data_IF_909414705160
#
_entry.id   IF_909414705160
#
_cell.length_a   1.000
_cell.length_b   1.000
_cell.length_c   1.000
_cell.angle_alpha   90.00
_cell.angle_beta   90.00
_cell.angle_gamma   90.00
#
_symmetry.space_group_name_H-M   'P 1'
#
loop_
_entity.id
_entity.type
_entity.pdbx_description
1 polymer ?
#
# COMPACT_ATOMS: atom_id res chain seq x y z
N UNK A 1 -0.82 15.26 0.84
CA UNK A 1 0.35 15.17 1.33
C UNK A 1 1.45 14.62 0.17
N UNK A 2 2.38 15.31 0.30
CA UNK A 2 3.82 15.11 -0.94
C UNK A 2 4.01 13.69 -0.35
N UNK A 3 4.33 12.65 -1.37
CA UNK A 3 4.65 11.70 -1.34
C UNK A 3 6.29 11.48 -1.73
N UNK A 4 6.82 10.45 -1.18
CA UNK A 4 8.45 10.02 -1.49
C UNK A 4 8.76 8.87 -1.43
N UNK A 5 9.43 8.40 -1.90
CA UNK A 5 9.75 7.09 -2.29
C UNK A 5 9.41 6.95 -3.89
N UNK A 6 9.92 5.59 -4.54
CA UNK A 6 9.83 5.15 -5.66
C UNK A 6 9.46 3.34 -6.18
N UNK A 7 9.30 2.70 -7.17
CA UNK A 7 8.76 1.97 -7.34
C UNK A 7 10.36 0.50 -7.49
N UNK A 8 11.33 1.37 -7.71
CA UNK A 8 13.14 0.98 -8.05
C UNK A 8 13.72 1.88 -7.62
N UNK A 9 14.54 1.71 -6.55
CA UNK A 9 15.18 0.30 -5.70
C UNK A 9 13.77 0.74 -4.11
N UNK A 10 13.84 1.56 -3.95
CA UNK A 10 13.37 1.52 -2.52
C UNK A 10 12.39 0.58 -2.65
N UNK A 11 10.80 0.34 -3.85
CA UNK A 11 9.85 -0.68 -3.62
C UNK A 11 8.56 0.00 -2.66
N UNK A 12 8.32 1.08 -2.56
CA UNK A 12 7.03 1.93 -1.80
C UNK A 12 6.98 3.10 -2.32
N UNK A 13 5.73 3.84 -1.34
CA UNK A 13 5.80 5.62 -1.61
C UNK A 13 5.21 5.56 -0.26
N UNK A 14 5.71 6.79 0.73
CA UNK A 14 5.56 6.57 2.31
C UNK A 14 5.22 8.35 2.13
N UNK A 15 4.00 8.65 3.12
CA UNK A 15 3.69 10.27 3.83
C UNK A 15 4.27 10.14 5.12
N UNK A 16 4.42 11.11 5.58
CA UNK A 16 4.75 12.26 6.53
C UNK A 16 3.81 12.37 7.11
N UNK A 17 3.48 12.11 8.34
CA UNK A 17 2.36 12.43 9.54
C UNK A 17 2.79 12.57 10.73
N UNK A 18 2.78 13.71 11.31
CA UNK A 18 3.23 14.66 12.31
C UNK A 18 2.29 14.35 13.63
N UNK A 19 2.77 13.38 14.68
CA UNK A 19 2.61 13.28 15.62
C UNK A 19 2.71 13.48 17.00
N UNK A 20 2.06 14.09 17.95
CA UNK A 20 2.22 14.52 19.49
C UNK A 20 2.37 15.85 19.28
N UNK A 21 2.93 16.38 21.29
CA UNK A 21 2.34 17.92 20.91
C UNK A 21 4.20 17.49 22.30
N UNK A 22 5.47 17.90 21.74
CA UNK A 22 5.56 18.43 20.12
C UNK A 22 5.58 17.55 19.35
N UNK A 23 4.99 18.53 17.99
CA UNK A 23 4.84 17.44 16.69
C UNK A 23 6.11 16.57 16.17
N UNK A 24 6.27 15.43 16.05
CA UNK A 24 7.58 14.58 15.19
C UNK A 24 6.86 14.34 14.35
N UNK A 25 8.05 13.96 13.01
CA UNK A 25 7.34 13.52 11.68
C UNK A 25 7.58 11.90 11.97
N UNK A 26 6.93 11.04 11.35
CA UNK A 26 6.77 9.75 11.22
C UNK A 26 6.39 9.52 9.66
N UNK A 27 7.47 8.58 9.06
CA UNK A 27 7.55 8.33 7.25
C UNK A 27 6.38 6.90 7.57
N UNK A 28 5.62 6.74 6.95
CA UNK A 28 4.51 5.98 6.91
C UNK A 28 4.28 5.15 5.70
N UNK A 29 3.84 4.48 5.01
CA UNK A 29 4.04 4.05 3.88
C UNK A 29 1.94 3.60 3.63
N UNK A 30 2.47 4.40 2.21
CA UNK A 30 0.82 4.61 1.42
C UNK A 30 0.09 3.24 1.41
N UNK A 31 -0.59 2.41 2.20
CA UNK A 31 -1.17 1.25 2.34
C UNK A 31 -3.12 1.30 2.37
N UNK A 32 -3.41 0.87 0.77
CA UNK A 32 -4.89 0.72 0.58
C UNK A 32 -5.28 -0.48 0.73
N UNK A 33 -4.41 -1.23 1.04
CA UNK A 33 -5.03 -2.85 1.39
C UNK A 33 -5.34 -2.81 3.36
N UNK A 34 -4.94 -1.49 3.66
CA UNK A 34 -4.65 -1.93 5.75
C UNK A 34 -5.58 -1.33 5.92
N UNK A 35 -6.51 -1.44 6.52
CA UNK A 35 -7.82 -0.36 7.20
C UNK A 35 -6.99 0.60 8.35
N UNK A 36 -5.73 -0.60 9.21
CA UNK A 36 -5.42 0.50 10.46
C UNK A 36 -3.93 0.83 10.12
N UNK A 37 -4.02 2.33 10.54
CA UNK A 37 -2.49 3.52 10.44
C UNK A 37 -2.03 3.16 11.85
N UNK A 38 -0.60 2.64 11.51
CA UNK A 38 0.28 2.38 12.80
C UNK A 38 1.49 2.40 12.34
N UNK A 39 1.97 2.98 13.99
CA UNK A 39 3.72 3.12 13.78
C UNK A 39 4.41 2.30 14.91
N UNK A 40 5.75 1.81 14.58
CA UNK A 40 6.36 0.77 15.54
C UNK A 40 6.40 2.04 16.91
N UNK A 41 6.32 1.53 18.06
CA UNK A 41 6.39 2.06 19.30
C UNK A 41 7.24 1.26 20.39
N UNK A 42 7.75 2.42 20.97
CA UNK A 42 8.45 1.52 22.29
C UNK A 42 7.09 1.59 23.66
N UNK A 43 6.42 0.96 23.75
CA UNK A 43 5.26 0.69 24.61
C UNK A 43 6.00 0.60 25.70
N UNK A 44 5.19 0.97 26.83
CA UNK A 44 5.99 1.67 28.23
C UNK A 44 5.74 -0.21 28.48
N UNK A 45 4.77 -0.94 28.46
CA UNK A 45 4.62 -2.48 29.87
C UNK A 45 5.13 -3.65 28.54
N UNK A 46 5.44 -3.27 27.14
CA UNK A 46 5.84 -4.02 26.40
C UNK A 46 7.13 -4.10 25.48
N UNK A 47 7.54 -3.00 25.70
CA UNK A 47 8.80 -2.40 24.96
C UNK A 47 8.41 -2.63 23.43
N UNK A 48 9.45 -2.80 22.80
CA UNK A 48 9.29 -2.73 21.05
C UNK A 48 10.10 -4.09 20.57
N UNK A 49 9.04 -5.49 20.20
CA UNK A 49 9.86 -6.82 19.93
C UNK A 49 9.70 -6.76 18.54
N UNK A 50 11.16 -6.70 17.68
CA UNK A 50 11.16 -7.20 16.39
C UNK A 50 11.06 -5.94 15.51
N UNK A 51 10.72 -4.26 16.68
CA UNK A 51 10.69 -3.38 15.66
C UNK A 51 12.64 -3.37 14.93
N UNK A 52 12.53 -1.87 13.67
CA UNK A 52 13.65 -1.92 13.70
C UNK A 52 14.51 -1.18 14.21
N UNK A 53 15.69 -1.94 13.97
CA UNK A 53 16.80 -1.42 15.08
C UNK A 53 17.42 0.32 14.90
N UNK A 54 17.02 0.40 13.68
CA UNK A 54 17.32 1.73 12.84
C UNK A 54 16.48 2.62 12.10
N UNK A 55 15.45 2.77 12.76
CA UNK A 55 14.31 3.28 11.44
C UNK A 55 14.54 4.53 11.47
N UNK A 56 13.79 5.05 10.73
CA UNK A 56 14.14 6.39 10.04
C UNK A 56 14.10 7.76 11.30
N UNK A 57 12.93 7.23 12.08
CA UNK A 57 12.67 8.18 13.17
C UNK A 57 12.71 7.62 14.69
N UNK A 58 13.41 8.19 15.75
CA UNK A 58 12.75 6.85 17.10
C UNK A 58 11.35 6.60 16.75
N UNK A 59 11.63 5.43 17.43
CA UNK A 59 10.43 4.66 17.85
C UNK A 59 9.32 5.77 19.11
N UNK A 60 7.88 5.67 18.37
CA UNK A 60 6.61 6.34 19.40
C UNK A 60 6.40 5.84 20.36
N UNK A 61 7.13 6.83 21.36
CA UNK A 61 6.60 6.62 22.89
C UNK A 61 5.41 7.68 23.22
N UNK A 62 4.33 6.32 23.81
CA UNK A 62 2.89 7.04 24.20
C UNK A 62 3.31 7.33 25.47
N UNK A 63 2.34 8.57 25.83
CA UNK A 63 1.94 8.54 27.29
C UNK A 63 0.99 6.92 27.85
N UNK A 64 1.02 7.17 28.99
CA UNK A 64 0.04 6.15 29.48
C UNK A 64 -1.50 6.68 29.48
N UNK A 65 -1.67 7.98 29.03
CA UNK A 65 -3.18 7.85 28.89
C UNK A 65 -3.51 8.01 27.36
N UNK A 66 -2.56 7.99 26.56
CA UNK A 66 -3.06 8.04 25.10
C UNK A 66 -3.26 6.15 24.79
N UNK A 67 -2.85 5.28 25.38
CA UNK A 67 -2.69 4.48 25.08
C UNK A 67 -4.50 3.68 25.64
N UNK A 68 -5.20 4.60 26.50
CA UNK A 68 -6.70 4.10 26.89
C UNK A 68 -7.49 4.04 26.23
N UNK A 69 -7.83 3.64 25.21
CA UNK A 69 -8.56 3.06 24.52
C UNK A 69 -9.70 2.15 24.43
N UNK A 70 -10.23 2.69 25.05
CA UNK A 70 -11.76 1.65 25.66
C UNK A 70 -12.04 0.58 24.96
N UNK A 71 -11.91 -0.66 24.87
CA UNK A 71 -12.02 -2.08 24.18
C UNK A 71 -13.81 -2.13 23.39
N UNK A 72 -14.72 -2.20 24.45
CA UNK A 72 -15.77 -2.16 24.01
C UNK A 72 -16.30 -0.70 23.36
N UNK A 73 -15.87 0.04 23.54
CA UNK A 73 -15.70 1.76 22.69
C UNK A 73 -15.97 1.78 21.30
N UNK A 74 -16.49 2.52 20.96
CA UNK A 74 -16.82 2.42 19.15
C UNK A 74 -15.56 2.10 18.39
N UNK A 75 -14.78 3.01 18.68
CA UNK A 75 -13.40 2.77 18.16
C UNK A 75 -12.58 1.15 17.66
N UNK A 76 -12.72 0.85 18.69
CA UNK A 76 -12.28 -0.76 18.89
C UNK A 76 -13.28 -1.15 18.41
N UNK A 77 -14.38 -1.25 18.61
CA UNK A 77 -15.66 -2.25 17.70
C UNK A 77 -15.26 -2.02 16.12
N UNK A 78 -14.95 -1.14 15.96
CA UNK A 78 -14.70 -0.51 14.44
C UNK A 78 -13.95 -1.61 13.87
N UNK A 79 -12.38 -1.19 14.79
CA UNK A 79 -11.31 -2.12 14.10
C UNK A 79 -11.87 -3.31 14.52
N UNK A 80 -12.32 -4.32 15.40
CA UNK A 80 -12.57 -5.46 15.28
C UNK A 80 -13.31 -5.99 14.03
N UNK A 81 -14.05 -5.35 13.34
CA UNK A 81 -15.19 -5.09 12.24
C UNK A 81 -13.85 -5.30 10.71
N UNK A 82 -13.02 -4.30 10.88
CA UNK A 82 -12.33 -3.96 10.00
C UNK A 82 -11.03 -4.53 9.57
N UNK A 83 -10.69 -5.16 10.71
CA UNK A 83 -9.26 -5.97 10.53
C UNK A 83 -9.50 -7.10 11.34
N UNK A 84 -9.71 -8.91 10.63
CA UNK A 84 -9.68 -10.22 10.36
C UNK A 84 -8.65 -10.51 12.07
N UNK A 85 -9.28 -11.07 12.53
CA UNK A 85 -8.79 -11.82 13.88
C UNK A 85 -9.03 -11.12 14.99
N UNK A 86 -8.88 -10.23 15.54
CA UNK A 86 -9.14 -9.20 16.87
C UNK A 86 -9.94 -10.23 17.71
N UNK A 87 -9.16 -10.11 18.98
CA UNK A 87 -9.74 -11.00 20.26
C UNK A 87 -10.68 -10.06 20.73
N UNK A 88 -12.23 -11.13 20.73
CA UNK A 88 -13.28 -10.06 22.10
C UNK A 88 -12.48 -9.63 22.95
N UNK A 89 -13.10 -8.65 23.43
CA UNK A 89 -12.71 -7.47 24.70
C UNK A 89 -12.67 -8.47 26.14
N UNK A 90 -11.30 -8.64 26.56
CA UNK A 90 -11.20 -9.70 27.63
C UNK A 90 -11.73 -8.24 29.29
N UNK A 91 -13.09 -8.83 29.83
CA UNK A 91 -13.10 -8.19 30.93
C UNK A 91 -12.19 -7.73 31.99
N UNK A 92 -10.64 -8.40 31.76
CA UNK A 92 -9.38 -8.01 32.18
C UNK A 92 -8.71 -7.03 32.30
N UNK A 93 -9.20 -6.70 30.64
CA UNK A 93 -8.03 -5.17 30.41
C UNK A 93 -9.47 -4.97 29.40
N UNK A 94 -10.61 -3.59 30.12
CA UNK A 94 -11.66 -2.61 29.49
C UNK A 94 -10.93 -1.32 28.68
N UNK A 95 -9.60 -1.47 29.28
CA UNK A 95 -9.07 0.10 28.83
C UNK A 95 -7.73 -0.25 27.71
N UNK A 96 -7.71 -1.48 27.17
CA UNK A 96 -6.71 -1.52 25.92
C UNK A 96 -7.80 -1.99 24.81
N UNK A 97 -7.31 -1.52 23.61
CA UNK A 97 -7.83 -2.27 22.05
C UNK A 97 -6.82 -2.48 21.73
N UNK A 98 -6.54 -3.92 21.59
CA UNK A 98 -5.37 -4.97 20.98
C UNK A 98 -5.74 -5.04 19.68
N UNK A 99 -4.48 -5.29 18.40
CA UNK A 99 -4.74 -5.39 17.44
C UNK A 99 -3.53 -6.49 17.23
N UNK A 100 -4.04 -7.73 16.26
CA UNK A 100 -3.10 -8.34 15.32
C UNK A 100 -3.38 -8.27 14.08
N UNK A 101 -2.12 -7.80 13.04
CA UNK A 101 -2.60 -7.89 11.39
C UNK A 101 -1.75 -8.77 10.58
N UNK A 102 -2.10 -9.65 10.49
CA UNK A 102 -1.55 -10.54 9.21
C UNK A 102 -1.08 -9.62 8.24
N UNK A 103 0.01 -9.39 7.62
CA UNK A 103 0.55 -9.15 6.22
C UNK A 103 0.97 -10.35 5.38
N UNK A 104 0.76 -10.15 4.16
CA UNK A 104 1.35 -11.28 3.60
C UNK A 104 2.97 -11.74 3.58
N UNK A 105 4.07 -10.70 3.78
CA UNK A 105 5.64 -11.03 4.32
C UNK A 105 5.61 -10.41 5.67
N UNK A 106 4.73 -11.03 6.50
CA UNK A 106 5.29 -10.41 8.26
C UNK A 106 3.59 -10.55 8.82
N UNK A 107 3.48 -9.29 9.96
CA UNK A 107 2.72 -9.42 10.92
C UNK A 107 2.83 -8.10 11.36
N UNK A 108 2.08 -7.42 12.45
CA UNK A 108 1.79 -6.40 13.20
C UNK A 108 1.00 -6.55 14.31
N UNK A 109 1.44 -6.44 15.50
CA UNK A 109 0.87 -6.63 16.95
C UNK A 109 1.26 -5.14 17.98
N UNK A 110 -0.17 -4.67 18.30
CA UNK A 110 0.10 -3.56 19.45
C UNK A 110 -1.09 -3.45 20.02
N UNK A 111 -1.47 -2.25 20.56
CA UNK A 111 -2.41 -1.77 21.38
C UNK A 111 -2.80 -0.10 20.65
N UNK A 112 -3.66 -0.24 20.43
CA UNK A 112 -4.77 1.61 19.66
C UNK A 112 -4.01 2.29 20.59
N UNK A 113 -3.40 3.45 20.23
CA UNK A 113 -3.02 4.71 21.06
C UNK A 113 -4.04 6.05 20.26
N UNK A 114 -4.52 7.14 20.67
CA UNK A 114 -4.81 8.43 20.71
C UNK A 114 -4.12 9.55 20.98
N UNK A 115 -3.49 9.64 20.00
CA UNK A 115 -2.56 11.16 19.56
C UNK A 115 -2.90 12.22 18.95
N UNK A 116 -2.39 13.59 18.92
CA UNK A 116 -2.39 14.56 18.06
C UNK A 116 -1.82 14.28 16.85
N UNK A 117 -2.52 14.28 15.28
CA UNK A 117 -2.28 14.30 14.34
C UNK A 117 -2.12 15.23 13.89
N UNK A 118 -0.85 16.35 13.00
CA UNK A 118 -1.05 17.86 12.90
C UNK A 118 -1.24 17.24 11.02
N UNK A 119 -2.69 17.71 10.61
CA UNK A 119 -2.99 17.34 8.89
C UNK A 119 -2.63 18.14 8.18
N UNK A 120 -1.91 18.34 7.24
CA UNK A 120 -1.20 19.52 6.36
C UNK A 120 -3.05 20.98 6.10
N UNK A 121 -3.19 22.10 6.43
CA UNK A 121 -4.21 22.71 6.38
C UNK A 121 -5.38 22.42 7.13
N UNK A 122 -5.33 21.96 7.71
CA UNK A 122 -6.58 21.67 8.91
C UNK A 122 -6.12 21.31 10.18
N UNK A 123 -6.96 21.55 11.06
CA UNK A 123 -6.61 21.33 12.61
C UNK A 123 -6.42 20.31 12.94
N UNK A 124 -5.16 20.12 14.56
CA UNK A 124 -4.51 19.31 14.79
C UNK A 124 -6.34 18.98 15.33
N UNK A 125 -6.12 17.38 15.90
CA UNK A 125 -7.03 16.45 16.17
C UNK A 125 -6.33 14.97 16.60
N UNK A 126 -6.79 14.55 17.98
CA UNK A 126 -6.91 13.39 18.38
C UNK A 126 -7.17 12.46 17.46
N UNK A 127 -6.78 11.47 16.79
CA UNK A 127 -6.99 10.41 16.00
C UNK A 127 -5.93 9.28 16.32
N UNK A 128 -6.86 8.20 16.45
CA UNK A 128 -6.01 6.92 16.87
C UNK A 128 -5.35 5.75 15.57
N UNK A 129 -4.36 5.56 16.17
CA UNK A 129 -3.65 4.62 15.82
C UNK A 129 -2.79 3.38 16.30
N UNK A 130 -2.64 2.30 15.65
CA UNK A 130 -1.84 1.44 16.51
C UNK A 130 -0.26 2.00 16.95
N UNK A 131 -0.11 1.74 18.41
CA UNK A 131 1.14 1.27 19.07
C UNK A 131 1.86 -0.01 18.72
N UNK A 132 2.67 -0.02 17.35
CA UNK A 132 2.73 -1.81 16.88
C UNK A 132 4.27 -1.71 17.85
N UNK A 133 3.92 -2.92 18.60
CA UNK A 133 5.07 -3.12 19.59
C UNK A 133 5.71 -4.36 19.40
N UNK A 134 4.77 -5.02 18.84
CA UNK A 134 5.64 -6.65 17.93
C UNK A 134 5.57 -6.85 16.52
N UNK A 135 6.72 -6.59 15.82
CA UNK A 135 6.42 -6.74 14.47
C UNK A 135 7.13 -8.49 14.33
N UNK A 136 6.92 -8.90 13.25
CA UNK A 136 7.72 -9.63 12.49
C UNK A 136 7.64 -9.69 11.24
N UNK A 137 9.13 -9.69 10.80
CA UNK A 137 9.28 -10.08 9.21
C UNK A 137 10.09 -10.82 8.97
N UNK A 138 10.28 -11.35 7.29
CA UNK A 138 11.24 -11.79 7.14
C UNK A 138 12.28 -12.04 7.45
N UNK A 139 13.64 -12.73 7.77
CA UNK A 139 15.00 -12.61 7.91
C UNK A 139 15.83 -11.82 7.13
N UNK A 140 15.23 -12.39 5.84
CA UNK A 140 15.90 -11.56 5.06
C UNK A 140 15.36 -10.34 4.26
N UNK A 141 14.38 -9.31 5.01
CA UNK A 141 14.25 -8.63 4.82
C UNK A 141 14.77 -7.27 4.76
N UNK A 142 14.90 -6.17 3.74
CA UNK A 142 15.72 -5.54 3.72
C UNK A 142 15.35 -3.97 5.26
N UNK A 143 16.54 -3.49 5.50
CA UNK A 143 15.79 -2.25 6.64
C UNK A 143 14.87 -1.96 5.96
N UNK A 144 13.45 -1.31 6.55
CA UNK A 144 12.59 -0.46 6.45
C UNK A 144 12.66 0.98 6.36
N UNK A 145 12.57 1.57 4.94
CA UNK A 145 12.56 2.82 5.34
C UNK A 145 11.46 3.64 5.89
N UNK A 146 10.97 3.35 6.21
CA UNK A 146 9.65 3.68 7.11
C UNK A 146 9.40 3.28 8.38
N UNK A 147 8.34 4.04 9.68
CA UNK A 147 8.52 3.94 10.76
C UNK A 147 6.92 3.02 10.99
N UNK A 148 6.25 2.94 9.66
CA UNK A 148 4.66 2.25 10.09
C UNK A 148 4.06 2.44 8.04
N UNK A 149 2.77 1.84 8.60
CA UNK A 149 2.10 1.67 7.58
C UNK A 149 1.22 3.07 8.25
N UNK A 150 0.65 3.38 6.67
CA UNK A 150 -0.98 4.76 6.59
C UNK A 150 -2.14 3.78 5.95
N UNK A 151 -3.03 3.09 6.86
CA UNK A 151 -3.99 2.34 6.75
C UNK A 151 -4.95 3.35 5.24
N UNK A 152 -5.51 3.03 4.57
CA UNK A 152 -6.05 4.50 3.95
C UNK A 152 -7.37 3.04 2.95
N UNK A 153 -7.64 1.99 4.24
CA UNK A 153 -8.01 1.09 3.34
C UNK A 153 -9.90 1.56 3.56
N UNK A 154 -10.88 0.56 3.71
CA UNK A 154 -12.17 0.85 3.44
C UNK A 154 -13.10 1.26 4.74
N UNK A 155 -12.49 0.29 6.11
CA UNK A 155 -12.56 0.30 7.46
C UNK A 155 -13.06 1.79 8.21
N UNK A 156 -13.65 2.02 9.10
CA UNK A 156 -14.29 2.56 9.75
C UNK A 156 -13.08 2.99 10.90
N UNK A 157 -12.25 2.21 10.90
CA UNK A 157 -11.15 2.34 11.76
C UNK A 157 -10.00 3.01 10.96
N UNK A 158 -10.32 3.23 9.57
CA UNK A 158 -8.86 4.02 8.56
C UNK A 158 -8.66 5.37 9.09
N UNK A 159 -7.57 5.80 8.44
CA UNK A 159 -7.33 7.18 8.72
C UNK A 159 -8.38 8.13 7.92
N UNK A 160 -8.89 8.03 6.99
CA UNK A 160 -10.10 8.57 5.77
C UNK A 160 -11.34 8.57 6.65
N UNK A 161 -11.48 7.55 7.58
CA UNK A 161 -12.42 7.18 8.31
C UNK A 161 -12.95 8.31 9.37
N UNK A 162 -11.93 7.88 10.13
CA UNK A 162 -11.59 8.97 11.45
C UNK A 162 -11.63 10.30 10.91
N UNK A 163 -10.96 11.20 10.09
CA UNK A 163 -11.11 12.39 9.87
C UNK A 163 -12.59 12.94 9.22
N UNK A 164 -13.01 12.12 8.96
CA UNK A 164 -14.62 12.40 8.29
C UNK A 164 -15.30 12.52 9.51
N UNK A 165 -15.14 11.67 10.39
CA UNK A 165 -16.03 11.60 11.57
C UNK A 165 -15.43 12.63 12.58
N UNK A 166 -14.17 13.06 12.08
CA UNK A 166 -13.95 14.39 13.39
C UNK A 166 -14.08 15.37 12.27
N UNK A 167 -15.60 15.18 11.43
CA UNK A 167 -15.80 16.73 10.31
C UNK A 167 -14.24 17.41 9.91
N UNK A 168 -12.98 16.97 9.89
CA UNK A 168 -11.59 17.22 9.18
C UNK A 168 -12.09 17.18 7.28
N UNK A 169 -12.45 16.34 7.21
CA UNK A 169 -12.75 16.16 5.70
C UNK A 169 -14.24 16.12 5.19
N UNK A 170 -14.71 16.39 3.99
CA UNK A 170 -16.40 16.42 3.85
C UNK A 170 -16.77 15.26 2.95
N UNK A 171 -15.92 14.29 2.53
CA UNK A 171 -15.82 13.13 1.64
C UNK A 171 -14.84 11.82 2.23
N UNK A 172 -15.20 10.62 2.75
CA UNK A 172 -14.18 9.84 2.82
C UNK A 172 -13.99 9.19 1.21
N UNK A 173 -13.17 10.27 0.92
CA UNK A 173 -12.26 9.74 -0.62
C UNK A 173 -10.62 9.93 -0.36
N UNK A 174 -10.59 9.19 -1.16
CA UNK A 174 -8.59 8.98 -1.11
C UNK A 174 -8.06 9.02 -2.88
N UNK A 175 -7.04 9.48 -3.08
CA UNK A 175 -6.58 9.63 -4.09
C UNK A 175 -4.88 9.42 -3.86
N UNK A 176 -4.42 8.72 -5.09
CA UNK A 176 -2.66 9.00 -4.97
C UNK A 176 -2.66 9.06 -6.42
N UNK A 177 -1.52 10.09 -6.85
CA UNK A 177 -0.80 10.08 -7.71
C UNK A 177 1.35 9.99 -8.14
N UNK A 178 1.66 8.81 -8.24
CA UNK A 178 2.43 8.26 -8.27
C UNK A 178 3.55 8.25 -9.50
N UNK A 179 4.57 9.16 -9.56
CA UNK A 179 5.80 9.31 -10.11
C UNK A 179 6.42 8.14 -10.74
N UNK A 180 6.52 7.98 -11.96
CA UNK A 180 7.72 6.72 -12.25
C UNK A 180 8.90 6.57 -12.00
N UNK A 181 9.65 8.65 -11.96
CA UNK A 181 10.93 9.13 -11.44
C UNK A 181 10.58 9.09 -10.14
N UNK A 182 9.44 8.37 -9.11
CA UNK A 182 9.68 8.40 -7.72
C UNK A 182 8.96 9.75 -7.24
N UNK A 183 8.53 10.05 -6.23
CA UNK A 183 7.41 10.68 -5.65
C UNK A 183 6.41 10.70 -6.01
N UNK A 184 5.71 11.96 -5.17
CA UNK A 184 3.71 11.74 -5.70
C UNK A 184 3.32 12.41 -4.30
N UNK A 185 1.73 12.52 -4.50
CA UNK A 185 0.87 12.96 -3.94
C UNK A 185 -0.22 12.34 -3.51
N UNK A 186 -0.65 12.38 -2.47
CA UNK A 186 -1.80 11.53 -1.58
C UNK A 186 -2.71 12.69 -1.36
N UNK A 187 -4.21 12.73 -1.87
CA UNK A 187 -5.13 13.30 -1.33
C UNK A 187 -5.85 12.35 -0.44
N UNK A 188 -6.55 13.15 0.27
CA UNK A 188 -7.24 12.60 1.78
C UNK A 188 -8.91 13.52 1.25
N UNK A 189 -10.10 13.17 1.40
CA UNK A 189 -10.96 13.90 1.95
C UNK A 189 -11.72 14.97 0.14
N UNK A 190 -11.21 16.00 0.48
CA UNK A 190 -12.19 17.12 -0.85
C UNK A 190 -11.34 17.05 -1.74
N UNK A 191 -11.13 15.57 -2.42
CA UNK A 191 -10.66 15.84 -3.90
C UNK A 191 -12.31 16.34 -4.99
N UNK A 192 -11.85 17.22 -5.93
CA UNK A 192 -12.34 17.01 -6.73
C UNK A 192 -11.56 16.26 -8.33
N UNK A 193 -11.86 15.04 -8.66
CA UNK A 193 -11.73 14.38 -9.95
C UNK A 193 -11.47 15.26 -10.47
N UNK A 194 -10.97 15.01 -11.69
CA UNK A 194 -10.95 15.81 -13.22
C UNK A 194 -12.55 15.23 -13.85
N UNK A 195 -12.95 16.20 -14.06
CA UNK A 195 -14.56 15.90 -15.14
C UNK A 195 -14.66 14.87 -16.56
N UNK A 196 -13.41 14.86 -16.91
CA UNK A 196 -13.25 14.15 -18.33
C UNK A 196 -11.29 13.17 -17.53
N UNK A 197 -11.68 12.03 -18.60
CA UNK A 197 -10.31 11.33 -18.52
C UNK A 197 -10.26 9.94 -16.89
N UNK A 198 -11.23 10.60 -16.87
CA UNK A 198 -11.58 9.35 -15.30
C UNK A 198 -12.64 8.37 -15.74
N UNK A 199 -12.21 7.46 -15.70
CA UNK A 199 -13.13 6.18 -16.00
C UNK A 199 -13.12 5.53 -14.65
N UNK A 200 -14.74 5.23 -14.03
CA UNK A 200 -15.42 4.89 -12.76
C UNK A 200 -16.05 3.26 -12.75
N UNK A 201 -15.51 2.54 -11.66
CA UNK A 201 -15.91 1.61 -11.67
C UNK A 201 -16.12 1.39 -10.13
N UNK A 202 -17.49 0.74 -9.89
CA UNK A 202 -17.87 0.34 -8.62
C UNK A 202 -17.15 -0.63 -7.70
N UNK A 203 -16.69 -0.57 -6.68
CA UNK A 203 -15.79 -1.39 -5.66
C UNK A 203 -17.12 -2.31 -4.73
N UNK A 204 -16.79 -3.37 -4.90
CA UNK A 204 -17.17 -4.42 -3.74
C UNK A 204 -17.41 -3.85 -2.47
N UNK A 205 -18.68 -3.02 -2.14
CA UNK A 205 -18.83 -2.48 -0.61
C UNK A 205 -18.86 -3.74 0.40
N UNK A 206 -18.69 -5.09 0.39
CA UNK A 206 -18.41 -5.99 1.32
C UNK A 206 -17.60 -6.43 1.83
N UNK A 207 -16.27 -5.97 1.52
CA UNK A 207 -15.09 -6.08 1.38
C UNK A 207 -14.49 -4.54 2.42
N UNK A 208 -13.06 -5.12 2.53
CA UNK A 208 -12.75 -3.99 3.52
C UNK A 208 -11.12 -3.54 2.78
N UNK A 209 -10.99 -4.04 1.68
CA UNK A 209 -10.02 -3.34 1.25
C UNK A 209 -10.61 -3.13 -0.79
N UNK A 210 -9.98 -2.58 -1.46
CA UNK A 210 -10.37 -2.12 -2.93
C UNK A 210 -10.50 -3.45 -3.82
N UNK A 211 -11.51 -3.66 -3.96
CA UNK A 211 -12.24 -4.67 -5.29
C UNK A 211 -12.47 -4.49 -6.11
N UNK A 212 -12.71 -4.28 -7.35
CA UNK A 212 -13.82 -4.15 -8.42
C UNK A 212 -14.55 -5.45 -8.78
N UNK A 213 -13.80 -6.38 -8.00
CA UNK A 213 -14.49 -7.75 -8.84
C UNK A 213 -13.21 -8.36 -9.63
N UNK A 214 -14.39 -9.29 -10.67
CA UNK A 214 -13.62 -10.18 -11.29
C UNK A 214 -13.19 -9.81 -12.59
N UNK A 215 -12.08 -9.48 -12.97
CA UNK A 215 -11.09 -9.34 -14.10
C UNK A 215 -10.23 -10.35 -14.79
N UNK A 216 -10.33 -9.72 -15.79
CA UNK A 216 -9.57 -10.75 -17.15
C UNK A 216 -7.89 -9.77 -17.88
N UNK A 217 -6.82 -10.33 -17.47
CA UNK A 217 -5.56 -9.37 -18.23
C UNK A 217 -5.54 -9.77 -19.96
N UNK A 218 -5.36 -9.18 -20.40
CA UNK A 218 -4.99 -8.81 -22.06
C UNK A 218 -4.02 -8.42 -22.48
N UNK A 219 -3.27 -8.54 -23.64
CA UNK A 219 -2.34 -8.26 -24.66
C UNK A 219 -2.49 -8.19 -26.06
N UNK A 220 -2.42 -7.10 -27.01
CA UNK A 220 -2.65 -7.12 -28.25
C UNK A 220 -4.28 -7.63 -28.46
N UNK A 221 -4.99 -6.58 -27.54
CA UNK A 221 -6.54 -6.66 -26.99
C UNK A 221 -7.27 -8.35 -27.37
N UNK A 222 -5.71 -9.77 -27.38
CA UNK A 222 -5.90 -11.00 -27.27
C UNK A 222 -5.78 -11.51 -25.52
N UNK A 223 -7.12 -12.08 -25.19
CA UNK A 223 -6.92 -12.36 -23.56
C UNK A 223 -5.63 -13.04 -23.42
N UNK A 224 -4.79 -13.09 -22.14
CA UNK A 224 -3.79 -13.52 -21.98
C UNK A 224 -3.96 -15.55 -22.06
N UNK A 225 -5.12 -15.81 -21.24
CA UNK A 225 -5.87 -17.33 -21.04
C UNK A 225 -7.13 -16.67 -20.86
N UNK A 226 -8.02 -17.55 -21.76
CA UNK A 226 -9.62 -17.94 -21.76
C UNK A 226 -9.72 -18.30 -20.72
N UNK A 227 -10.44 -17.63 -19.80
CA UNK A 227 -10.90 -18.15 -18.46
C UNK A 227 -9.82 -19.11 -17.57
N UNK A 228 -9.48 -18.95 -16.96
CA UNK A 228 -9.47 -18.32 -15.40
C UNK A 228 -9.78 -16.47 -15.35
N UNK A 229 -11.12 -16.28 -14.80
CA UNK A 229 -11.22 -14.93 -14.31
C UNK A 229 -10.58 -14.88 -12.60
N UNK A 230 -10.07 -14.21 -12.38
CA UNK A 230 -9.37 -13.53 -11.06
C UNK A 230 -9.91 -12.39 -10.57
N UNK A 231 -9.98 -12.77 -9.19
CA UNK A 231 -10.39 -11.46 -7.94
C UNK A 231 -8.97 -10.34 -8.35
N UNK A 232 -10.20 -8.99 -8.54
CA UNK A 232 -8.39 -7.83 -9.02
C UNK A 232 -8.61 -7.05 -7.56
N UNK A 233 -7.89 -6.65 -7.00
CA UNK A 233 -7.50 -5.77 -5.55
C UNK A 233 -6.25 -4.59 -6.17
N UNK A 234 -6.96 -3.72 -5.98
CA UNK A 234 -5.53 -1.84 -6.06
C UNK A 234 -5.39 -1.94 -4.47
N UNK A 235 -3.93 -2.29 -4.15
CA UNK A 235 -3.23 -2.60 -3.55
C UNK A 235 -2.44 -1.39 -3.63
N UNK A 236 -1.79 -0.21 -2.88
CA UNK A 236 -0.23 0.32 -2.62
C UNK A 236 0.02 -0.01 -2.18
N UNK A 237 0.12 -0.72 -0.53
CA UNK A 237 0.68 -1.28 -0.10
C UNK A 237 2.04 -2.60 -0.71
N UNK A 238 1.97 -2.46 -1.64
CA UNK A 238 2.80 -4.00 -2.94
C UNK A 238 3.39 -2.93 -4.11
N UNK A 239 4.12 -3.13 -4.00
CA UNK A 239 5.04 -2.46 -5.70
C UNK A 239 5.12 -3.05 -6.28
N UNK A 240 4.38 -4.25 -6.47
CA UNK A 240 4.86 -5.23 -7.79
C UNK A 240 3.53 -5.65 -7.81
N UNK A 241 2.65 -5.77 -9.13
CA UNK A 241 1.64 -6.54 -9.46
C UNK A 241 2.15 -8.23 -9.18
N UNK A 242 1.14 -9.17 -8.83
CA UNK A 242 1.09 -10.17 -8.25
C UNK A 242 -0.38 -10.54 -9.25
N UNK A 243 -0.27 -11.81 -10.08
CA UNK A 243 -1.43 -12.18 -10.67
C UNK A 243 -0.86 -14.31 -10.25
N UNK A 244 -1.97 -14.88 -10.71
CA UNK A 244 -1.99 -16.42 -10.55
C UNK A 244 -0.73 -16.90 -11.79
N UNK A 245 -0.03 -17.66 -11.06
CA UNK A 245 0.97 -18.15 -11.77
C UNK A 245 0.58 -18.64 -13.32
N UNK A 246 -0.28 -19.37 -13.52
CA UNK A 246 -0.64 -19.52 -15.11
C UNK A 246 -1.16 -18.68 -15.77
N UNK A 247 -1.63 -17.12 -15.43
CA UNK A 247 -1.68 -15.98 -15.87
C UNK A 247 -0.36 -15.20 -16.62
N UNK A 248 0.40 -15.22 -14.78
CA UNK A 248 1.84 -15.18 -15.45
C UNK A 248 2.71 -15.86 -15.95
N UNK A 249 3.07 -16.96 -16.26
CA UNK A 249 3.76 -18.05 -17.17
C UNK A 249 2.87 -17.97 -18.56
N UNK A 250 1.74 -17.53 -18.82
CA UNK A 250 1.23 -17.30 -20.32
C UNK A 250 1.89 -15.63 -20.57
N UNK A 251 1.39 -14.93 -19.82
CA UNK A 251 1.62 -13.66 -20.34
C UNK A 251 3.84 -13.61 -20.46
N UNK A 252 4.42 -13.95 -19.46
CA UNK A 252 5.74 -14.35 -19.98
C UNK A 252 6.46 -15.64 -21.44
N UNK A 253 5.45 -16.27 -21.66
CA UNK A 253 5.66 -17.04 -22.97
C UNK A 253 4.88 -15.74 -23.87
N UNK A 254 4.01 -15.20 -23.99
CA UNK A 254 3.61 -13.68 -25.43
C UNK A 254 4.67 -12.84 -25.30
N UNK A 255 5.20 -12.29 -24.03
CA UNK A 255 6.08 -11.40 -24.31
C UNK A 255 7.82 -12.12 -24.99
N UNK A 256 7.91 -13.28 -24.82
CA UNK A 256 9.20 -14.15 -25.18
C UNK A 256 8.90 -14.33 -26.41
N UNK A 257 7.85 -14.71 -27.21
CA UNK A 257 7.38 -14.23 -28.75
C UNK A 257 7.20 -13.55 -29.36
N UNK A 258 6.81 -12.02 -28.66
CA UNK A 258 6.85 -10.66 -29.29
C UNK A 258 8.65 -10.25 -29.04
N UNK A 259 9.19 -10.55 -28.17
CA UNK A 259 11.02 -10.22 -29.14
C UNK A 259 11.70 -11.38 -29.34
N UNK A 260 11.05 -12.38 -30.15
CA UNK A 260 12.01 -13.52 -30.54
C UNK A 260 12.54 -12.36 -31.71
N UNK A 261 12.18 -11.43 -32.46
CA UNK A 261 12.62 -10.84 -33.54
C UNK A 261 13.73 -10.07 -32.96
N UNK A 262 13.48 -9.83 -31.49
CA UNK A 262 14.61 -8.33 -31.28
C UNK A 262 15.87 -8.86 -30.82
N UNK A 263 16.75 -7.64 -31.02
CA UNK A 263 17.56 -7.40 -30.27
C UNK A 263 18.41 -7.74 -28.95
N UNK A 264 17.00 -8.23 -28.04
CA UNK A 264 17.05 -8.20 -26.51
C UNK A 264 17.09 -9.41 -26.30
N UNK A 265 17.98 -9.58 -25.34
CA UNK A 265 18.32 -10.96 -24.65
C UNK A 265 17.91 -11.47 -23.73
N UNK A 266 17.33 -11.98 -23.03
CA UNK A 266 16.74 -12.33 -21.75
C UNK A 266 17.81 -12.95 -20.78
N UNK A 267 17.95 -11.94 -19.69
CA UNK A 267 18.89 -12.64 -18.59
C UNK A 267 18.39 -12.52 -17.41
N UNK A 268 19.02 -13.15 -16.40
CA UNK A 268 18.97 -13.22 -14.80
C UNK A 268 19.01 -11.71 -14.57
N UNK A 269 18.16 -11.38 -13.88
CA UNK A 269 17.99 -10.05 -12.96
C UNK A 269 18.55 -10.52 -11.63
N UNK A 270 18.87 -8.87 -10.75
CA UNK A 270 19.13 -9.40 -9.63
C UNK A 270 17.98 -9.19 -8.48
N UNK A 271 17.33 -8.06 -8.91
CA UNK A 271 15.90 -7.74 -8.36
C UNK A 271 14.58 -8.27 -8.86
N UNK A 272 14.39 -8.77 -10.10
CA UNK A 272 13.41 -9.11 -10.31
C UNK A 272 13.49 -10.28 -11.39
N UNK A 273 12.63 -11.46 -11.08
CA UNK A 273 12.85 -13.07 -12.08
C UNK A 273 12.86 -12.74 -13.42
N UNK A 274 12.99 -12.08 -13.79
CA UNK A 274 12.60 -11.66 -15.83
C UNK A 274 13.34 -10.82 -16.45
N UNK A 275 14.40 -10.53 -16.97
CA UNK A 275 15.58 -9.29 -17.50
C UNK A 275 15.51 -9.86 -18.80
N UNK A 276 15.51 -8.34 -20.03
CA UNK A 276 16.49 -8.44 -20.74
C UNK A 276 17.29 -7.32 -21.42
N UNK A 277 18.41 -8.05 -21.42
CA UNK A 277 19.44 -6.51 -21.86
C UNK A 277 19.27 -6.70 -23.54
N UNK A 278 19.90 -5.09 -23.48
CA UNK A 278 19.61 -4.56 -25.32
C UNK A 278 21.36 -4.13 -25.71
N UNK A 279 22.04 -4.13 -26.33
CA UNK A 279 23.63 -3.81 -27.05
C UNK A 279 24.05 -2.82 -25.72
N UNK A 280 23.31 -1.81 -25.40
CA UNK A 280 23.50 -0.75 -24.73
C UNK A 280 22.90 -0.74 -23.49
N UNK A 281 23.12 -0.01 -22.60
CA UNK A 281 22.38 0.04 -21.38
C UNK A 281 20.89 1.02 -21.34
N UNK A 282 19.97 0.80 -20.72
CA UNK A 282 18.74 1.48 -21.11
C UNK A 282 19.09 2.62 -20.23
N UNK A 283 18.46 3.71 -20.86
CA UNK A 283 18.11 5.09 -19.54
C UNK A 283 16.65 5.08 -18.83
N UNK A 284 16.15 4.64 -19.91
CA UNK A 284 14.68 4.90 -19.61
C UNK A 284 13.65 3.53 -20.29
N UNK A 285 12.49 3.01 -19.49
CA UNK A 285 11.39 2.55 -20.13
C UNK A 285 11.56 2.93 -21.19
N UNK A 286 11.46 4.36 -22.37
CA UNK A 286 11.06 4.95 -23.09
C UNK A 286 12.18 4.48 -24.09
N UNK A 287 13.15 3.88 -24.07
CA UNK A 287 14.73 3.08 -25.28
C UNK A 287 13.59 1.89 -25.44
N UNK A 288 13.27 1.49 -25.04
CA UNK A 288 12.35 -0.14 -25.10
C UNK A 288 10.94 -0.65 -25.75
N UNK A 289 10.31 0.88 -25.08
CA UNK A 289 8.96 0.80 -25.02
C UNK A 289 7.88 0.09 -25.76
N UNK A 290 8.43 0.32 -27.41
CA UNK A 290 7.90 -0.05 -28.50
C UNK A 290 8.09 -1.36 -29.00
N UNK A 291 8.69 -2.11 -28.56
CA UNK A 291 9.28 -3.28 -28.66
C UNK A 291 8.65 -4.34 -27.23
N UNK A 292 7.57 -3.70 -27.14
CA UNK A 292 6.99 -4.42 -25.77
C UNK A 292 5.64 -4.05 -26.34
N UNK A 293 4.37 -4.87 -26.11
CA UNK A 293 2.83 -4.72 -26.37
C UNK A 293 2.06 -3.89 -24.92
N UNK A 294 1.03 -3.04 -24.88
CA UNK A 294 0.65 -2.95 -23.83
C UNK A 294 -0.35 -3.89 -23.92
N UNK A 295 -0.56 -4.04 -22.41
CA UNK A 295 -1.24 -4.75 -21.37
C UNK A 295 -2.74 -3.96 -20.89
N UNK A 296 -3.68 -4.78 -21.02
CA UNK A 296 -5.26 -3.99 -19.96
C UNK A 296 -6.28 -5.37 -19.40
N UNK A 297 -6.70 -4.20 -18.83
CA UNK A 297 -7.39 -5.47 -17.26
C UNK A 297 -8.65 -4.99 -17.78
N UNK A 298 -9.27 -6.33 -18.01
CA UNK A 298 -10.79 -5.67 -18.04
C UNK A 298 -11.79 -6.04 -17.10
N UNK A 299 -12.62 -5.35 -16.47
CA UNK A 299 -12.78 -5.70 -15.12
C UNK A 299 -14.64 -5.51 -15.55
N UNK A 300 -14.87 -6.65 -15.32
CA UNK A 300 -16.64 -6.90 -15.24
C UNK A 300 -17.05 -6.81 -14.00
N UNK A 301 -18.18 -5.83 -14.06
CA UNK A 301 -19.46 -5.48 -12.82
C UNK A 301 -20.61 -5.28 -13.36
N UNK A 302 -21.26 -4.89 -12.19
CA UNK A 302 -22.85 -4.88 -12.03
C UNK A 302 -23.68 -4.11 -13.37
N UNK A 303 -22.50 -3.08 -13.98
CA UNK A 303 -23.40 -2.03 -14.77
C UNK A 303 -22.57 -2.69 -16.18
N UNK A 304 -21.91 -3.37 -16.52
CA UNK A 304 -21.13 -3.56 -17.58
C UNK A 304 -19.95 -3.88 -17.31
N UNK A 305 -18.81 -3.58 -18.34
CA UNK A 305 -17.23 -3.87 -18.40
C UNK A 305 -16.54 -2.62 -18.85
N UNK A 306 -15.49 -2.56 -18.42
CA UNK A 306 -14.63 -1.60 -17.81
C UNK A 306 -13.27 -2.11 -18.01
N UNK A 307 -12.07 -0.88 -18.96
CA UNK A 307 -10.92 -1.15 -18.89
C UNK A 307 -10.12 -0.43 -18.57
N UNK A 308 -8.78 -1.07 -18.01
CA UNK A 308 -7.72 -0.27 -17.21
C UNK A 308 -6.21 -0.59 -18.48
N UNK A 309 -5.87 0.54 -19.11
CA UNK A 309 -4.58 0.24 -20.21
C UNK A 309 -3.42 0.37 -19.19
N UNK A 310 -2.63 -0.90 -19.45
CA UNK A 310 -1.75 -0.74 -19.04
C UNK A 310 -0.45 -0.90 -19.61
N UNK A 311 0.23 0.79 -19.95
CA UNK A 311 1.53 0.64 -21.08
C UNK A 311 2.59 0.11 -20.48
N UNK A 312 3.51 -0.32 -21.92
CA UNK A 312 5.30 -0.97 -21.13
C UNK A 312 5.79 0.05 -19.77
N UNK A 313 5.45 1.66 -19.90
CA UNK A 313 5.40 2.42 -18.88
C UNK A 313 5.29 1.87 -17.02
N UNK A 314 4.12 1.00 -17.64
CA UNK A 314 3.78 0.63 -15.75
C UNK A 314 3.81 -0.85 -15.58
N UNK A 315 4.53 -1.67 -16.26
CA UNK A 315 5.06 -2.90 -16.33
C UNK A 315 6.30 -3.42 -16.06
N UNK A 316 6.97 -2.59 -16.70
CA UNK A 316 8.78 -2.52 -17.35
C UNK A 316 9.59 -1.70 -15.70
N UNK A 317 10.80 -1.83 -15.61
CA UNK A 317 11.64 -1.12 -14.78
C UNK A 317 13.08 -1.04 -15.35
N UNK A 318 13.63 -0.40 -15.19
CA UNK A 318 15.02 -0.70 -15.60
C UNK A 318 16.33 -0.91 -14.37
N UNK A 319 16.71 -1.71 -14.22
CA UNK A 319 17.85 -2.16 -13.43
C UNK A 319 18.32 -1.37 -13.30
N UNK A 320 18.43 -0.35 -12.24
CA UNK A 320 19.96 0.42 -12.24
C UNK A 320 20.64 -0.03 -11.14
N UNK A 321 22.15 -0.13 -11.16
CA UNK A 321 23.13 -0.75 -10.32
C UNK A 321 23.32 0.11 -9.08
N UNK A 322 22.50 -0.08 -8.40
CA UNK A 322 22.77 0.27 -6.99
C UNK A 322 24.16 -0.45 -6.04
N UNK A 323 24.88 0.78 -6.23
CA UNK A 323 26.39 0.66 -5.24
C UNK A 323 25.46 0.44 -4.02
N UNK A 324 25.60 -0.51 -3.32
CA UNK A 324 25.12 -0.72 -1.79
C UNK A 324 26.04 0.04 -1.05
N UNK A 325 25.20 1.14 -0.54
CA UNK A 325 25.95 1.66 0.41
C UNK A 325 27.38 1.19 1.23
N UNK A 326 28.23 1.67 1.63
CA UNK A 326 29.17 1.18 2.43
C UNK A 326 28.86 1.57 4.06
#
# INVERSE_FOLDING_TARGET
FPLEGNVYPVGHFYATLNIGEPAKPYFLDVDTGSNLTWLECDHPVHGCKGCHPRPPHPHYKPAADKLRVQCGGPLCAAMRRDVPGIPECSRKDPHRCHYEIQYVTGKSEGDLATDIISVIGKDKKNIAFGCGYNQEEPADAPPSSVDGILGLGRGKAGFAAQLKGLKMITENVIGHCFSSKGKGVLFVGDFNPPSRGVTWVPMRESLFYYSPGLAELFTDKQPIRGNPTFEAVFDSGTTYTFVPAQIYNELVSKVRGTLSESSLVEVKGRALPLCWKGKKPFRSVNDVKNQFKALSLKITHAHGTSYLDIPPQNYLIVEVNIRQPD
#
